data_IF_556083768048
#
_entry.id   IF_556083768048
#
_cell.length_a   1.000
_cell.length_b   1.000
_cell.length_c   1.000
_cell.angle_alpha   90.00
_cell.angle_beta   90.00
_cell.angle_gamma   90.00
#
_symmetry.space_group_name_H-M   'P 1'
#
loop_
_entity.id
_entity.type
_entity.pdbx_description
1 polymer ?
#
# COMPACT_ATOMS: atom_id res chain seq x y z
N UNK A 1 -1.07 16.68 3.37
CA UNK A 1 -0.33 15.70 3.13
C UNK A 1 -0.24 14.49 4.08
N UNK A 2 -0.76 13.09 3.94
CA UNK A 2 -0.71 11.88 4.64
C UNK A 2 0.83 11.30 4.50
N UNK A 3 1.31 11.06 5.51
CA UNK A 3 2.50 10.66 6.06
C UNK A 3 2.22 9.01 5.87
N UNK A 4 3.42 8.55 5.19
CA UNK A 4 3.25 7.07 5.24
C UNK A 4 4.22 6.54 6.18
N UNK A 5 4.56 4.82 6.15
CA UNK A 5 5.09 4.16 7.48
C UNK A 5 6.46 4.26 6.88
N UNK A 6 7.68 4.59 6.02
CA UNK A 6 8.50 4.83 6.02
C UNK A 6 9.20 6.14 5.81
N UNK A 7 7.86 7.46 6.43
CA UNK A 7 8.67 8.54 6.53
C UNK A 7 9.27 9.09 7.52
N UNK A 8 9.40 8.18 8.49
CA UNK A 8 10.04 8.66 9.72
C UNK A 8 11.51 7.52 9.74
N UNK A 9 11.62 6.77 8.92
CA UNK A 9 12.97 5.62 9.05
C UNK A 9 14.34 6.30 8.49
N UNK A 10 14.46 7.20 8.35
CA UNK A 10 15.14 8.20 7.74
C UNK A 10 16.15 9.09 8.72
N UNK A 11 16.28 10.45 8.40
CA UNK A 11 17.31 11.07 9.47
C UNK A 11 16.42 12.48 9.53
N UNK A 12 15.34 12.66 9.04
CA UNK A 12 14.48 13.59 9.73
C UNK A 12 12.72 12.53 9.86
N UNK A 13 12.10 13.53 11.06
CA UNK A 13 10.84 12.61 11.88
C UNK A 13 9.92 13.37 10.56
N UNK A 14 8.73 12.75 11.08
CA UNK A 14 7.41 13.25 10.02
C UNK A 14 7.25 14.58 10.84
N UNK A 15 7.25 15.17 11.98
CA UNK A 15 7.12 16.19 12.58
C UNK A 15 7.86 17.27 12.13
N UNK A 16 9.14 16.86 11.97
CA UNK A 16 10.49 17.93 11.19
C UNK A 16 9.86 18.15 9.76
N UNK A 17 9.37 16.77 9.17
CA UNK A 17 8.72 17.44 7.76
C UNK A 17 7.97 17.83 7.58
N UNK A 18 6.99 18.01 8.50
CA UNK A 18 5.23 18.38 8.38
C UNK A 18 5.86 20.13 8.77
N UNK A 19 7.07 20.55 9.51
CA UNK A 19 7.40 22.16 9.71
C UNK A 19 8.23 22.40 8.56
N UNK A 20 9.02 21.69 8.04
CA UNK A 20 9.32 22.00 6.54
C UNK A 20 7.80 22.37 5.59
N UNK A 21 7.02 21.68 4.92
CA UNK A 21 6.22 22.02 4.49
C UNK A 21 5.00 22.89 4.78
N UNK A 22 5.01 23.11 6.25
CA UNK A 22 4.19 24.57 7.06
C UNK A 22 5.09 25.79 6.99
N UNK A 23 6.36 25.70 6.51
CA UNK A 23 7.06 26.82 6.19
C UNK A 23 6.73 27.25 4.98
N UNK A 24 5.90 26.48 3.70
CA UNK A 24 5.60 26.95 2.37
C UNK A 24 4.41 27.68 2.29
N UNK A 25 4.31 29.08 1.89
CA UNK A 25 3.30 29.51 1.80
C UNK A 25 1.92 28.38 1.35
N UNK A 26 0.82 28.15 1.30
CA UNK A 26 -0.09 27.37 0.75
C UNK A 26 -0.13 26.04 1.25
N UNK A 27 1.03 25.49 2.05
CA UNK A 27 0.73 24.64 3.13
C UNK A 27 -0.57 24.66 4.15
N UNK A 28 -1.62 23.79 3.97
CA UNK A 28 -3.10 24.19 4.20
C UNK A 28 -3.02 22.78 5.94
N UNK A 29 -1.91 21.93 6.11
CA UNK A 29 -2.17 20.87 7.05
C UNK A 29 -1.89 21.24 8.55
N UNK A 30 -2.73 21.24 8.92
CA UNK A 30 -3.30 21.18 10.31
C UNK A 30 -2.10 20.11 11.27
N UNK A 31 -2.10 20.11 12.49
CA UNK A 31 -1.66 19.24 13.55
C UNK A 31 -2.13 19.26 14.71
N UNK A 32 -3.63 18.66 14.77
CA UNK A 32 -4.23 19.14 16.14
C UNK A 32 -3.30 18.23 17.10
N UNK A 33 -2.99 18.44 18.52
CA UNK A 33 -3.16 17.54 19.17
C UNK A 33 -3.70 16.34 19.49
N UNK A 34 -3.43 15.42 18.78
CA UNK A 34 -3.80 13.93 18.43
C UNK A 34 -2.40 13.19 17.92
N UNK A 35 -2.93 11.71 18.44
CA UNK A 35 -1.84 10.65 17.75
C UNK A 35 -1.79 11.02 16.36
N UNK A 36 -0.62 10.84 15.78
CA UNK A 36 -0.30 10.72 14.65
C UNK A 36 0.50 12.25 13.67
N UNK A 37 0.58 12.27 12.77
CA UNK A 37 1.38 13.90 12.44
C UNK A 37 0.69 14.13 10.86
N UNK A 38 0.52 15.39 11.20
CA UNK A 38 -0.42 16.03 9.81
C UNK A 38 -1.59 15.76 9.94
N UNK A 39 -2.64 15.15 10.49
CA UNK A 39 -4.23 15.27 10.32
C UNK A 39 -4.53 16.06 10.36
N UNK A 40 -5.67 16.77 9.57
CA UNK A 40 -6.27 17.63 8.61
C UNK A 40 -7.73 17.63 8.52
N UNK A 41 -8.20 18.05 8.64
CA UNK A 41 -9.74 18.35 7.48
C UNK A 41 -9.82 19.44 6.65
N UNK A 42 -9.89 19.58 5.42
CA UNK A 42 -9.80 20.41 4.53
C UNK A 42 -11.45 20.86 4.15
N UNK A 43 -11.37 22.05 4.10
CA UNK A 43 -13.19 22.68 3.45
C UNK A 43 -12.94 23.05 2.19
N UNK A 44 -13.50 22.03 1.32
CA UNK A 44 -13.93 22.82 -0.27
C UNK A 44 -15.16 23.37 -0.42
N UNK A 45 -15.17 24.99 -0.70
CA UNK A 45 -16.15 25.70 -0.42
C UNK A 45 -16.90 26.04 -1.88
N UNK A 46 -18.55 25.97 -1.80
CA UNK A 46 -19.45 25.54 -2.74
C UNK A 46 -18.94 27.42 -3.27
N UNK A 47 -19.51 27.87 -4.19
CA UNK A 47 -19.37 29.21 -4.46
C UNK A 47 -20.05 29.93 -4.02
N UNK A 48 -21.05 29.79 -3.50
CA UNK A 48 -21.76 30.71 -2.11
C UNK A 48 -20.81 29.85 -0.97
N UNK A 49 -20.24 31.34 -0.17
CA UNK A 49 -18.73 30.56 0.88
C UNK A 49 -19.74 30.26 2.00
N UNK A 50 -20.92 30.36 1.90
CA UNK A 50 -21.62 29.78 3.37
C UNK A 50 -21.31 28.53 3.05
N UNK A 51 -21.81 27.18 2.39
CA UNK A 51 -21.91 26.30 2.22
C UNK A 51 -20.25 25.25 1.54
N UNK A 52 -19.64 24.48 2.60
CA UNK A 52 -18.75 23.51 2.44
C UNK A 52 -19.60 21.82 1.69
N UNK A 53 -20.05 22.00 0.48
CA UNK A 53 -19.90 20.57 0.32
C UNK A 53 -19.38 19.37 0.65
N UNK A 54 -17.91 19.51 0.49
CA UNK A 54 -16.91 18.86 0.57
C UNK A 54 -16.10 18.85 1.96
N UNK A 55 -15.67 17.50 2.72
CA UNK A 55 -14.74 17.69 3.45
C UNK A 55 -13.39 16.78 2.86
N UNK A 56 -12.22 16.78 3.28
CA UNK A 56 -11.01 16.18 2.85
C UNK A 56 -10.59 15.83 4.19
N UNK A 57 -10.66 14.70 4.72
CA UNK A 57 -10.13 14.28 5.83
C UNK A 57 -8.73 13.40 5.33
N UNK A 58 -7.70 14.26 6.31
CA UNK A 58 -5.97 13.50 5.62
C UNK A 58 -5.81 12.81 7.21
N UNK A 59 -5.34 12.21 7.13
CA UNK A 59 -5.48 11.26 8.77
C UNK A 59 -4.09 10.26 8.10
N UNK A 60 -3.06 10.26 9.27
CA UNK A 60 -2.04 9.65 9.43
C UNK A 60 -2.02 8.28 10.34
N UNK A 61 -2.36 7.05 9.29
CA UNK A 61 -2.27 5.85 9.73
C UNK A 61 -1.34 5.23 10.80
N UNK A 62 -0.28 5.84 11.18
CA UNK A 62 1.05 5.59 11.71
C UNK A 62 1.88 5.35 11.04
N UNK A 63 3.03 4.40 11.74
CA UNK A 63 4.14 3.30 10.92
C UNK A 63 3.89 2.42 11.62
N UNK A 64 4.01 1.66 12.88
CA UNK A 64 3.91 -0.24 13.22
C UNK A 64 2.78 0.21 14.14
N UNK A 65 2.13 -0.69 14.51
CA UNK A 65 1.24 -1.07 15.92
C UNK A 65 2.47 -1.55 16.50
N UNK A 66 1.89 -1.24 18.35
CA UNK A 66 2.71 -1.91 19.26
C UNK A 66 3.10 -3.11 19.44
N UNK A 67 4.45 -3.66 20.07
CA UNK A 67 4.68 -4.89 19.65
C UNK A 67 3.49 -5.99 20.09
N UNK A 68 2.63 -6.34 20.94
CA UNK A 68 2.19 -6.67 21.71
C UNK A 68 1.04 -7.23 20.39
N UNK A 69 0.11 -5.82 19.62
CA UNK A 69 -0.61 -6.28 18.60
C UNK A 69 0.50 -6.68 17.01
N UNK A 70 1.62 -6.16 16.71
CA UNK A 70 2.17 -5.72 15.91
C UNK A 70 1.89 -5.61 14.16
N UNK A 71 2.66 -5.87 13.45
CA UNK A 71 2.18 -5.48 12.03
C UNK A 71 1.85 -3.88 11.95
N UNK A 72 1.22 -3.54 10.79
CA UNK A 72 0.99 -2.49 10.55
C UNK A 72 0.33 -0.99 11.52
N UNK A 73 0.71 0.35 11.67
CA UNK A 73 -0.04 1.26 12.21
C UNK A 73 -1.40 1.17 11.77
N UNK A 74 -2.22 2.19 12.29
CA UNK A 74 -3.78 2.20 12.63
C UNK A 74 -4.20 3.31 12.50
N UNK A 75 -5.10 4.06 12.61
CA UNK A 75 -5.66 5.48 12.77
C UNK A 75 -6.84 4.50 14.46
N UNK A 76 -6.19 5.64 15.42
CA UNK A 76 -6.31 5.60 16.96
C UNK A 76 -7.91 5.93 16.97
N UNK A 77 -8.28 5.22 18.47
CA UNK A 77 -9.72 5.81 18.31
C UNK A 77 -9.77 7.34 18.79
N UNK A 78 -8.92 7.99 19.11
CA UNK A 78 -8.75 9.54 19.34
C UNK A 78 -9.11 10.19 18.11
N UNK A 79 -8.00 9.60 17.13
CA UNK A 79 -8.52 9.97 15.82
C UNK A 79 -9.61 10.04 15.45
N UNK A 80 -10.30 8.51 15.42
CA UNK A 80 -11.96 8.89 14.94
C UNK A 80 -13.08 9.52 15.72
N UNK A 81 -12.76 10.15 17.14
CA UNK A 81 -13.42 10.74 17.82
C UNK A 81 -13.86 12.05 17.30
N UNK A 82 -12.02 12.28 17.39
CA UNK A 82 -11.83 14.03 16.59
C UNK A 82 -12.65 14.08 15.10
N UNK A 83 -12.73 12.72 14.41
CA UNK A 83 -12.83 12.67 12.38
C UNK A 83 -15.09 12.95 12.72
N UNK A 84 -15.54 11.89 13.74
CA UNK A 84 -17.22 11.84 14.09
C UNK A 84 -17.27 13.60 14.75
N UNK A 85 -16.60 14.32 15.85
CA UNK A 85 -16.80 15.10 16.20
C UNK A 85 -16.90 16.39 15.17
N UNK A 86 -15.67 15.91 14.63
CA UNK A 86 -15.57 17.25 13.52
C UNK A 86 -16.63 17.05 12.21
N UNK A 87 -17.18 16.03 12.23
CA UNK A 87 -18.57 15.69 11.55
C UNK A 87 -19.76 16.24 12.10
N UNK A 88 -20.25 16.01 13.19
CA UNK A 88 -20.93 15.93 14.09
C UNK A 88 -21.21 17.53 13.93
N UNK A 89 -20.40 18.58 14.64
CA UNK A 89 -20.22 20.39 14.14
C UNK A 89 -21.18 20.50 12.99
N UNK A 90 -21.49 19.92 11.87
CA UNK A 90 -22.02 20.14 11.03
C UNK A 90 -23.48 19.51 11.09
N UNK A 91 -24.02 19.05 11.98
CA UNK A 91 -25.48 18.29 12.08
C UNK A 91 -25.93 17.74 11.36
N UNK A 92 -27.11 17.91 11.22
CA UNK A 92 -28.00 17.73 9.86
C UNK A 92 -27.29 17.73 8.56
N UNK A 93 -27.20 18.48 7.81
CA UNK A 93 -26.07 18.98 6.57
C UNK A 93 -24.69 18.89 7.10
N UNK A 94 -24.67 17.44 7.15
CA UNK A 94 -22.71 17.49 7.21
C UNK A 94 -22.67 17.21 5.56
N UNK A 95 -21.30 18.10 5.73
CA UNK A 95 -20.47 17.79 4.16
C UNK A 95 -20.37 16.15 3.62
N UNK A 96 -20.25 16.05 2.55
CA UNK A 96 -20.20 14.72 1.77
C UNK A 96 -18.28 14.74 2.24
N UNK A 97 -17.49 13.71 2.66
CA UNK A 97 -16.90 13.18 3.06
C UNK A 97 -15.40 12.43 2.64
N UNK A 98 -14.36 12.58 1.98
CA UNK A 98 -13.23 11.69 1.59
C UNK A 98 -12.44 11.80 2.50
N UNK A 99 -12.11 10.35 2.23
CA UNK A 99 -10.71 10.08 3.62
C UNK A 99 -9.65 9.65 2.55
N UNK A 100 -8.44 10.37 3.08
CA UNK A 100 -6.76 10.16 2.65
C UNK A 100 -6.17 9.62 3.63
N UNK A 101 -5.53 8.33 3.82
CA UNK A 101 -4.56 7.92 4.70
C UNK A 101 -3.89 6.69 3.41
N UNK A 102 -2.31 6.54 4.70
CA UNK A 102 -1.58 5.91 4.17
C UNK A 102 -2.07 4.56 3.97
N UNK A 103 -2.26 3.87 5.24
CA UNK A 103 -2.43 2.31 5.08
C UNK A 103 -3.88 2.16 5.52
N UNK A 104 -4.60 0.77 4.37
CA UNK A 104 -5.80 0.71 4.41
C UNK A 104 -6.48 -0.19 5.18
N UNK A 105 -7.43 -0.13 5.63
CA UNK A 105 -8.57 -0.59 6.71
C UNK A 105 -8.54 -2.33 6.47
N UNK A 106 -8.78 -2.75 7.62
CA UNK A 106 -9.34 -4.47 7.42
C UNK A 106 -10.05 -4.77 6.80
N UNK A 107 -11.09 -3.93 6.01
CA UNK A 107 -11.98 -4.37 5.18
C UNK A 107 -11.92 -4.44 4.35
N UNK A 108 -10.83 -4.41 3.41
CA UNK A 108 -10.55 -4.48 2.30
C UNK A 108 -9.89 -5.87 1.68
N UNK A 109 -9.99 -6.65 3.19
CA UNK A 109 -10.49 -8.32 3.16
C UNK A 109 -11.55 -8.82 2.17
N UNK A 110 -12.77 -7.67 2.20
CA UNK A 110 -13.89 -8.49 2.02
C UNK A 110 -13.22 -8.62 0.50
N UNK A 111 -12.77 -7.53 -0.44
CA UNK A 111 -12.71 -8.09 -1.89
C UNK A 111 -11.92 -9.26 -2.34
N UNK A 112 -11.66 -10.07 -1.14
CA UNK A 112 -10.74 -10.93 -1.49
C UNK A 112 -10.96 -12.29 -1.30
N UNK A 113 -10.63 -13.41 -1.73
CA UNK A 113 -10.95 -14.74 -0.99
C UNK A 113 -9.27 -15.40 -1.36
N UNK A 114 -9.44 -16.37 -0.37
CA UNK A 114 -8.50 -17.74 -0.62
C UNK A 114 -8.23 -18.21 -2.13
N UNK A 115 -7.46 -18.20 -2.61
CA UNK A 115 -7.13 -19.22 -4.00
C UNK A 115 -5.58 -20.24 -3.68
N UNK A 116 -6.15 -20.97 -4.60
CA UNK A 116 -4.63 -21.59 -4.81
C UNK A 116 -3.22 -21.08 -5.00
N UNK A 117 -2.26 -21.56 -4.86
CA UNK A 117 -0.58 -20.43 -5.04
C UNK A 117 -0.52 -20.54 -6.61
N UNK A 118 -0.43 -20.02 -7.42
CA UNK A 118 -0.02 -19.80 -8.57
C UNK A 118 -1.58 -20.40 -9.47
N UNK A 119 -2.57 -20.10 -9.46
CA UNK A 119 -3.67 -20.21 -10.03
C UNK A 119 -4.52 -18.79 -10.80
N UNK A 120 -4.82 -19.08 -11.56
CA UNK A 120 -5.26 -17.75 -12.40
C UNK A 120 -5.82 -16.86 -11.61
N UNK A 121 -4.89 -15.50 -11.76
CA UNK A 121 -5.57 -14.18 -11.13
C UNK A 121 -5.28 -13.96 -9.84
N UNK A 122 -4.16 -15.42 -9.41
CA UNK A 122 -4.05 -15.01 -7.44
C UNK A 122 -2.71 -14.55 -7.29
N UNK A 123 -2.62 -13.79 -6.49
CA UNK A 123 -1.59 -12.96 -5.73
C UNK A 123 -1.37 -13.32 -4.46
N UNK A 124 0.14 -12.99 -4.03
CA UNK A 124 0.37 -13.58 -2.11
C UNK A 124 0.69 -11.74 -1.65
N UNK A 125 1.53 -11.22 -1.32
CA UNK A 125 2.45 -11.24 -0.31
C UNK A 125 3.51 -10.86 -0.94
N UNK A 126 4.10 -9.32 -1.69
CA UNK A 126 4.61 -9.10 -3.15
C UNK A 126 5.97 -9.96 -3.29
N UNK A 127 6.22 -10.81 -3.91
CA UNK A 127 6.97 -11.41 -4.32
C UNK A 127 7.64 -12.47 -3.30
N UNK A 128 6.75 -12.83 -2.37
CA UNK A 128 6.69 -13.86 -1.26
C UNK A 128 5.65 -15.02 -1.27
N UNK A 129 6.04 -16.23 -1.80
CA UNK A 129 5.07 -17.58 -2.56
C UNK A 129 4.76 -18.04 -1.06
N UNK A 130 5.54 -18.38 0.13
CA UNK A 130 5.37 -18.80 0.76
C UNK A 130 4.07 -18.01 1.84
N UNK A 131 3.57 -17.16 1.64
CA UNK A 131 2.56 -16.59 2.19
C UNK A 131 1.07 -16.93 1.89
N UNK A 132 -0.04 -16.71 2.38
CA UNK A 132 -1.40 -17.05 1.48
C UNK A 132 -1.51 -16.43 0.56
N UNK A 133 -1.82 -17.10 -0.31
CA UNK A 133 -2.06 -16.76 -1.81
C UNK A 133 -4.13 -16.09 -1.78
N UNK A 134 -4.34 -14.72 -2.52
CA UNK A 134 -5.56 -15.09 -2.55
C UNK A 134 -6.21 -14.79 -4.00
N UNK A 135 -6.87 -13.91 -4.14
CA UNK A 135 -7.53 -13.74 -5.64
C UNK A 135 -8.74 -12.91 -5.58
N UNK A 136 -9.12 -11.97 -6.40
CA UNK A 136 -9.75 -10.95 -6.33
C UNK A 136 -11.62 -11.92 -6.33
N UNK A 137 -12.66 -11.17 -5.52
CA UNK A 137 -13.58 -11.90 -5.20
C UNK A 137 -14.34 -11.25 -6.50
N UNK A 138 -14.85 -12.24 -7.31
CA UNK A 138 -15.88 -11.65 -8.81
C UNK A 138 -16.75 -10.36 -8.70
N UNK A 139 -16.62 -9.64 -9.61
CA UNK A 139 -16.79 -8.15 -9.61
C UNK A 139 -16.81 -7.46 -7.92
N UNK A 140 -15.81 -7.94 -7.98
CA UNK A 140 -15.68 -6.37 -6.31
C UNK A 140 -15.05 -5.54 -6.89
N UNK A 141 -14.11 -5.95 -7.85
CA UNK A 141 -13.42 -4.33 -8.23
C UNK A 141 -13.86 -4.02 -9.61
N UNK A 142 -14.02 -2.36 -9.27
CA UNK A 142 -14.59 -2.26 -10.84
C UNK A 142 -13.71 -1.29 -11.55
N UNK A 143 -12.30 -1.05 -11.73
CA UNK A 143 -11.29 -1.01 -12.06
C UNK A 143 -10.35 -1.26 -11.47
N UNK A 144 -9.44 -0.92 -12.03
CA UNK A 144 -7.71 -1.24 -11.66
C UNK A 144 -7.91 -3.06 -11.38
N UNK A 145 -6.59 -3.44 -10.31
CA UNK A 145 -6.58 -4.71 -9.81
C UNK A 145 -5.77 -4.92 -8.67
N UNK A 146 -5.85 -6.07 -8.32
CA UNK A 146 -4.74 -6.35 -6.58
C UNK A 146 -3.68 -7.07 -7.77
N UNK A 147 -2.30 -6.35 -7.25
CA UNK A 147 -0.96 -6.81 -7.40
C UNK A 147 -0.48 -7.47 -6.62
N UNK A 148 -0.70 -7.18 -5.04
CA UNK A 148 -0.53 -8.02 -4.42
C UNK A 148 -1.57 -8.15 -2.93
N UNK A 149 -1.19 -9.10 -2.19
CA UNK A 149 -2.32 -8.79 -0.61
C UNK A 149 -2.18 -7.97 -0.23
N UNK A 150 -3.09 -6.85 0.03
CA UNK A 150 -3.15 -6.05 1.12
C UNK A 150 -2.58 -6.19 2.45
N UNK A 151 -2.09 -5.12 3.15
CA UNK A 151 -1.22 -5.03 4.54
C UNK A 151 -2.20 -3.89 5.50
N UNK A 152 -3.49 -4.01 5.45
CA UNK A 152 -4.27 -3.50 6.43
C UNK A 152 -3.08 -3.30 7.74
N UNK A 153 -3.89 -2.83 9.16
CA UNK A 153 -3.22 -3.04 10.12
C UNK A 153 -4.10 -4.39 11.17
N UNK A 154 -3.67 -5.59 11.68
CA UNK A 154 -3.82 -6.31 12.36
C UNK A 154 -5.13 -5.71 13.14
N UNK A 155 -4.55 -4.40 13.89
CA UNK A 155 -5.75 -4.01 14.75
C UNK A 155 -7.20 -3.23 13.59
N UNK A 156 -8.25 -3.59 14.27
CA UNK A 156 -9.47 -2.89 13.32
C UNK A 156 -9.84 -1.98 14.60
N UNK A 157 -9.52 -0.84 14.30
CA UNK A 157 -9.91 0.42 15.74
C UNK A 157 -11.49 0.97 15.41
N UNK A 158 -11.66 -0.05 14.33
CA UNK A 158 -13.38 0.56 14.28
C UNK A 158 -13.77 1.85 13.44
N UNK A 159 -12.34 2.12 12.44
CA UNK A 159 -12.39 3.36 11.60
C UNK A 159 -13.78 3.13 10.19
N UNK A 160 -13.40 1.80 9.72
CA UNK A 160 -14.48 2.03 8.90
C UNK A 160 -15.86 1.87 9.31
N UNK A 161 -15.98 1.74 10.42
CA UNK A 161 -17.48 1.95 11.13
C UNK A 161 -17.64 3.27 11.49
N UNK A 162 -16.65 3.67 11.53
CA UNK A 162 -16.70 5.72 11.77
C UNK A 162 -17.14 6.30 10.53
N UNK A 163 -16.81 6.02 9.72
CA UNK A 163 -16.67 6.31 8.20
C UNK A 163 -18.19 5.84 7.79
N UNK A 164 -18.83 4.78 8.20
CA UNK A 164 -20.19 4.28 7.96
C UNK A 164 -21.32 5.03 8.81
N UNK A 165 -21.00 5.55 9.85
CA UNK A 165 -21.91 6.04 10.60
C UNK A 165 -21.50 7.58 10.46
N UNK A 166 -20.92 7.90 9.40
CA UNK A 166 -20.59 9.45 9.33
C UNK A 166 -20.65 9.87 7.60
N UNK A 167 -21.48 8.59 7.04
CA UNK A 167 -21.44 9.16 5.65
C UNK A 167 -20.57 9.36 4.61
N UNK A 168 -18.54 8.82 4.75
CA UNK A 168 -18.05 8.57 3.81
C UNK A 168 -18.17 8.26 2.81
N UNK A 169 -17.73 9.06 1.86
CA UNK A 169 -18.00 7.95 0.31
C UNK A 169 -16.81 7.50 -0.40
N UNK A 170 -15.63 8.05 -0.40
CA UNK A 170 -14.53 7.06 -0.53
C UNK A 170 -13.20 7.28 0.43
N UNK A 171 -12.57 6.05 0.48
CA UNK A 171 -11.47 6.68 1.23
C UNK A 171 -9.90 6.20 0.33
N UNK A 172 -8.86 6.67 0.32
CA UNK A 172 -8.19 6.73 -0.63
C UNK A 172 -6.48 6.29 0.32
N UNK A 173 -6.22 5.14 -0.52
CA UNK A 173 -5.02 4.41 0.55
C UNK A 173 -3.58 4.75 -0.87
N UNK A 174 -2.45 4.70 0.00
CA UNK A 174 -1.13 4.42 -1.07
C UNK A 174 -0.87 2.43 -0.01
N UNK A 175 -0.04 2.83 0.44
CA UNK A 175 0.86 1.39 1.14
C UNK A 175 1.32 0.30 0.19
N UNK A 176 0.08 -0.23 -0.73
CA UNK A 176 0.48 -0.99 -1.26
C UNK A 176 0.83 -0.72 -2.47
N UNK A 177 2.07 -1.10 -3.23
CA UNK A 177 2.77 -0.34 -4.26
C UNK A 177 2.29 -1.29 -5.25
N UNK A 178 1.78 -2.18 -5.55
CA UNK A 178 1.25 -3.22 -6.92
C UNK A 178 -0.22 -2.87 -7.01
N UNK A 179 -1.37 -2.41 -5.93
CA UNK A 179 -2.67 -1.95 -5.92
C UNK A 179 -2.91 -1.15 -6.34
N UNK A 180 -4.06 -0.93 -7.06
CA UNK A 180 -4.42 0.05 -7.97
C UNK A 180 -6.31 0.19 -8.08
N UNK A 181 -6.82 -0.87 -7.64
CA UNK A 181 -8.66 -0.62 -7.24
C UNK A 181 -9.10 0.16 -7.06
N UNK A 182 -10.48 0.22 -7.50
CA UNK A 182 -11.45 1.07 -7.17
C UNK A 182 -12.48 -0.15 -6.60
N UNK A 183 -13.11 -0.19 -5.43
CA UNK A 183 -14.11 -0.91 -5.21
C UNK A 183 -14.92 -0.57 -4.09
N UNK A 184 -16.08 -0.81 -3.93
CA UNK A 184 -17.14 -0.97 -2.66
C UNK A 184 -17.35 -1.73 -1.77
N UNK A 185 -16.96 -1.65 -0.54
CA UNK A 185 -17.38 -2.16 0.73
C UNK A 185 -18.75 -1.45 1.46
N UNK A 186 -19.64 -2.39 1.62
CA UNK A 186 -21.06 -1.78 2.46
C UNK A 186 -21.25 0.32 2.10
N UNK A 187 -21.20 0.31 0.72
CA UNK A 187 -21.19 1.68 0.23
C UNK A 187 -20.46 2.61 0.39
N UNK A 188 -19.34 2.28 0.58
CA UNK A 188 -18.02 3.42 0.50
C UNK A 188 -16.92 2.42 -0.11
N UNK A 189 -16.53 4.12 -1.38
CA UNK A 189 -15.66 3.61 -2.13
C UNK A 189 -14.19 3.26 -1.50
N UNK A 190 -13.62 1.84 -1.60
CA UNK A 190 -12.13 1.44 -0.93
C UNK A 190 -10.98 1.70 -2.68
N UNK A 191 -10.22 3.06 -2.56
CA UNK A 191 -9.63 3.04 -3.59
C UNK A 191 -8.04 3.12 -2.90
N UNK A 192 -7.33 2.07 -3.45
CA UNK A 192 -6.02 1.86 -3.44
C UNK A 192 -5.17 2.61 -4.59
N UNK A 193 -3.90 3.51 -4.55
CA UNK A 193 -2.86 4.01 -5.12
C UNK A 193 -1.70 3.42 -5.47
N UNK A 194 -1.44 3.22 -6.65
CA UNK A 194 0.00 2.26 -6.35
C UNK A 194 0.82 2.98 -6.34
N UNK A 195 1.80 2.50 -6.16
CA UNK A 195 3.37 3.83 -5.85
C UNK A 195 3.84 4.39 -6.87
N UNK A 196 4.00 5.81 -6.80
CA UNK A 196 4.69 6.46 -7.80
C UNK A 196 6.32 6.49 -7.99
N UNK A 197 6.83 5.87 -6.62
CA UNK A 197 8.20 6.30 -6.69
C UNK A 197 9.22 5.07 -7.69
N UNK A 198 10.43 4.99 -8.11
CA UNK A 198 11.07 4.08 -8.80
C UNK A 198 11.99 3.47 -8.09
N UNK A 199 12.31 3.79 -6.75
CA UNK A 199 13.28 3.26 -5.53
C UNK A 199 12.87 2.41 -4.53
N UNK A 200 11.42 2.18 -4.66
CA UNK A 200 10.66 1.01 -3.78
C UNK A 200 10.43 0.21 -5.31
N UNK A 201 9.71 -1.04 -4.92
CA UNK A 201 9.08 -1.98 -5.54
C UNK A 201 7.76 -1.76 -5.60
N UNK A 202 7.13 -1.87 -7.29
CA UNK A 202 6.00 -1.41 -7.84
C UNK A 202 5.99 -2.25 -8.76
N UNK A 203 5.08 -1.95 -9.96
CA UNK A 203 4.52 -2.36 -11.10
C UNK A 203 5.70 -1.99 -12.47
N UNK A 204 6.74 -1.44 -12.44
CA UNK A 204 7.69 -0.58 -13.55
C UNK A 204 6.92 0.26 -14.26
N UNK A 205 6.36 0.09 -15.59
CA UNK A 205 5.95 1.20 -16.54
C UNK A 205 4.69 1.54 -15.66
N UNK A 206 3.94 0.83 -15.25
CA UNK A 206 3.14 1.16 -14.28
C UNK A 206 2.51 1.75 -13.07
N UNK A 207 3.98 2.36 -12.43
CA UNK A 207 3.90 3.51 -11.44
C UNK A 207 3.10 4.86 -12.24
N UNK A 208 2.47 5.28 -11.21
CA UNK A 208 1.63 6.49 -11.86
C UNK A 208 1.09 6.95 -10.30
N UNK A 209 0.30 8.21 -10.90
CA UNK A 209 -0.14 8.83 -9.40
C UNK A 209 -1.86 8.44 -9.52
N UNK A 210 -2.44 8.82 -8.62
CA UNK A 210 -4.35 9.00 -8.91
C UNK A 210 -4.49 10.32 -9.40
N UNK A 211 -5.45 10.90 -10.57
CA UNK A 211 -5.91 11.37 -10.45
C UNK A 211 -7.47 11.50 -9.55
N UNK A 212 -7.60 12.87 -9.15
CA UNK A 212 -9.57 12.58 -8.53
C UNK A 212 -10.26 14.24 -9.04
N UNK A 213 -11.24 13.72 -9.85
CA UNK A 213 -11.92 15.26 -9.68
C UNK A 213 -13.08 14.98 -9.22
N UNK A 214 -13.22 16.26 -8.25
CA UNK A 214 -14.43 16.14 -7.27
C UNK A 214 -15.06 17.27 -7.67
N UNK A 215 -16.91 17.63 -7.65
CA UNK A 215 -17.65 18.03 -8.07
C UNK A 215 -18.61 18.69 -6.71
N UNK A 216 -18.47 19.86 -6.76
CA UNK A 216 -18.79 20.94 -5.33
C UNK A 216 -20.29 20.94 -5.46
N UNK A 217 -20.93 20.79 -6.73
CA UNK A 217 -22.19 20.65 -6.82
C UNK A 217 -22.67 19.86 -7.21
N UNK A 218 -22.08 18.95 -6.75
CA UNK A 218 -22.42 17.05 -6.75
C UNK A 218 -21.76 16.42 -5.86
N UNK A 219 -21.27 16.57 -4.68
CA UNK A 219 -20.57 16.41 -4.00
C UNK A 219 -20.28 14.69 -3.67
N UNK A 220 -21.22 13.88 -4.15
CA UNK A 220 -21.62 12.46 -4.18
C UNK A 220 -20.83 12.09 -5.53
N UNK A 221 -20.50 12.66 -6.23
CA UNK A 221 -19.96 12.43 -7.52
C UNK A 221 -18.53 12.49 -7.55
N UNK A 222 -17.74 11.76 -8.16
CA UNK A 222 -16.43 12.10 -8.25
C UNK A 222 -15.78 10.92 -9.69
N UNK A 223 -14.47 11.74 -9.98
CA UNK A 223 -13.77 10.93 -11.21
C UNK A 223 -12.76 10.04 -10.86
N UNK A 224 -12.07 9.42 -11.13
CA UNK A 224 -10.75 8.68 -10.73
C UNK A 224 -10.17 8.01 -11.75
N UNK A 225 -9.20 8.07 -11.69
CA UNK A 225 -8.10 7.07 -12.91
C UNK A 225 -6.92 7.13 -12.03
N UNK A 226 -5.89 5.98 -12.59
CA UNK A 226 -4.31 6.15 -12.48
C UNK A 226 -3.87 6.37 -13.74
N UNK A 227 -3.08 7.16 -13.78
CA UNK A 227 -1.92 8.16 -14.32
C UNK A 227 -0.97 7.10 -14.58
N UNK A 228 -0.04 6.66 -15.38
CA UNK A 228 0.47 6.26 -15.43
C UNK A 228 1.85 6.21 -16.00
N UNK A 229 2.98 5.99 -15.74
CA UNK A 229 4.37 6.87 -16.26
C UNK A 229 4.29 6.72 -18.04
N UNK A 230 3.80 5.24 -18.14
CA UNK A 230 3.50 4.99 -19.79
C UNK A 230 3.05 5.76 -20.43
N UNK A 231 1.90 6.30 -19.33
CA UNK A 231 0.83 7.29 -20.66
C UNK A 231 1.29 8.74 -20.48
N UNK A 232 2.66 9.05 -20.05
CA UNK A 232 2.93 10.61 -19.83
C UNK A 232 4.31 10.49 -20.64
N UNK A 233 4.95 9.51 -20.55
CA UNK A 233 6.59 10.14 -20.87
C UNK A 233 7.15 8.26 -21.53
N UNK A 234 7.28 8.68 -23.01
CA UNK A 234 7.84 8.41 -23.93
C UNK A 234 9.78 8.01 -23.94
N UNK A 235 9.75 7.23 -22.70
CA UNK A 235 11.18 7.18 -22.28
C UNK A 235 11.40 5.34 -21.61
N UNK A 236 12.35 4.58 -22.30
CA UNK A 236 12.64 3.63 -21.07
C UNK A 236 13.02 3.57 -20.08
N UNK A 237 12.23 3.11 -19.43
CA UNK A 237 13.02 2.70 -17.86
C UNK A 237 14.42 2.06 -17.35
N UNK A 238 15.50 2.24 -16.88
CA UNK A 238 16.43 1.46 -16.60
C UNK A 238 15.41 0.06 -16.68
N UNK A 239 16.85 -0.86 -16.49
CA UNK A 239 16.47 -2.14 -15.83
C UNK A 239 15.90 -2.38 -14.34
N UNK A 240 16.57 -1.81 -13.42
CA UNK A 240 16.40 -1.73 -11.88
C UNK A 240 14.82 -1.28 -11.57
N UNK A 241 14.37 -0.15 -12.67
CA UNK A 241 13.60 0.41 -12.77
C UNK A 241 12.20 -0.13 -13.33
N UNK A 242 12.31 -1.13 -14.58
CA UNK A 242 11.68 -1.98 -14.72
C UNK A 242 10.92 -3.22 -14.38
N UNK A 243 12.01 -3.52 -13.22
CA UNK A 243 11.94 -5.14 -13.09
C UNK A 243 11.81 -5.55 -11.63
N UNK A 244 11.94 -4.20 -10.95
CA UNK A 244 11.87 -4.28 -9.30
C UNK A 244 12.65 -5.35 -9.13
N UNK A 245 14.07 -5.07 -9.92
CA UNK A 245 14.77 -6.52 -9.78
C UNK A 245 15.45 -6.35 -8.31
N UNK A 246 16.16 -5.45 -8.20
CA UNK A 246 16.49 -5.09 -6.63
C UNK A 246 16.27 -5.64 -5.36
N UNK A 247 14.86 -6.03 -5.62
CA UNK A 247 14.20 -7.08 -4.68
C UNK A 247 14.10 -8.05 -4.72
N UNK A 248 13.87 -8.31 -5.77
CA UNK A 248 13.79 -9.41 -6.33
C UNK A 248 15.04 -10.18 -6.27
N UNK A 249 15.96 -9.65 -7.22
CA UNK A 249 17.28 -10.58 -7.48
C UNK A 249 17.77 -10.91 -5.70
N UNK A 250 17.54 -9.74 -4.74
CA UNK A 250 18.01 -9.98 -3.25
C UNK A 250 17.43 -11.22 -2.40
N UNK A 251 16.17 -10.98 -2.93
CA UNK A 251 15.08 -12.21 -2.07
C UNK A 251 14.67 -13.68 -2.92
N UNK A 252 15.06 -13.97 -4.12
CA UNK A 252 14.90 -14.96 -4.93
C UNK A 252 16.25 -15.18 -5.75
N UNK A 253 16.45 -14.65 -6.74
CA UNK A 253 17.78 -15.47 -7.48
C UNK A 253 19.06 -15.28 -6.31
N UNK A 254 19.10 -14.04 -5.62
CA UNK A 254 20.54 -14.34 -4.53
C UNK A 254 20.35 -16.06 -4.29
N UNK A 255 19.45 -15.85 -2.98
CA UNK A 255 19.26 -17.56 -2.60
C UNK A 255 19.41 -18.54 -3.69
N UNK A 256 18.38 -18.53 -4.45
CA UNK A 256 18.47 -19.55 -5.63
C UNK A 256 19.87 -19.79 -6.16
N UNK A 257 20.48 -18.79 -6.74
CA UNK A 257 22.07 -18.72 -7.36
C UNK A 257 22.66 -19.91 -6.31
N UNK A 258 22.66 -19.19 -4.95
CA UNK A 258 23.57 -19.83 -4.01
C UNK A 258 23.52 -21.41 -3.60
N UNK A 259 21.83 -21.49 -3.73
CA UNK A 259 21.57 -23.28 -3.35
C UNK A 259 21.68 -23.80 -4.42
N UNK A 260 22.28 -23.30 -5.84
CA UNK A 260 22.67 -23.82 -6.93
C UNK A 260 23.82 -24.25 -6.86
N UNK A 261 24.53 -23.09 -6.51
CA UNK A 261 25.57 -23.32 -6.54
C UNK A 261 26.62 -24.53 -5.03
N UNK A 262 25.72 -24.50 -4.39
CA UNK A 262 26.00 -24.99 -3.56
C UNK A 262 25.99 -26.70 -3.78
N UNK A 263 24.77 -26.81 -4.81
CA UNK A 263 24.70 -28.21 -5.04
C UNK A 263 25.57 -28.54 -6.14
N UNK A 264 25.59 -27.65 -6.93
CA UNK A 264 27.40 -27.80 -7.80
C UNK A 264 28.49 -28.41 -7.09
N UNK A 265 28.79 -27.91 -6.07
CA UNK A 265 30.28 -28.34 -5.54
C UNK A 265 29.71 -29.28 -4.63
N UNK A 266 28.52 -29.82 -4.21
CA UNK A 266 28.37 -30.61 -3.67
C UNK A 266 28.92 -31.86 -4.60
N UNK A 267 28.01 -32.23 -5.83
CA UNK A 267 27.77 -32.82 -6.88
C UNK A 267 29.57 -33.09 -7.60
N UNK A 268 30.16 -32.00 -7.42
CA UNK A 268 31.66 -31.93 -8.13
C UNK A 268 32.35 -32.85 -7.39
N UNK A 269 32.03 -32.59 -5.39
CA UNK A 269 32.95 -33.73 -4.43
C UNK A 269 32.29 -34.93 -4.48
N UNK A 270 30.86 -35.57 -4.91
CA UNK A 270 30.64 -36.55 -4.74
C UNK A 270 31.66 -37.62 -6.22
N UNK A 271 31.60 -36.65 -6.96
CA UNK A 271 32.07 -37.35 -8.88
C UNK A 271 33.80 -37.26 -8.05
N UNK A 272 34.42 -36.94 -7.71
CA UNK A 272 35.50 -36.60 -6.84
C UNK A 272 36.04 -37.80 -6.34
N UNK A 273 34.99 -38.11 -5.33
CA UNK A 273 35.42 -39.37 -4.37
C UNK A 273 34.96 -40.43 -4.89
N UNK A 274 33.69 -40.44 -6.05
CA UNK A 274 33.43 -41.62 -6.94
C UNK A 274 34.71 -42.71 -7.68
N UNK A 275 35.46 -41.05 -8.45
CA UNK A 275 36.34 -41.28 -9.27
C UNK A 275 37.63 -41.86 -8.19
N UNK A 276 38.22 -41.45 -7.37
CA UNK A 276 39.12 -41.84 -6.22
C UNK A 276 38.83 -43.01 -5.67
N UNK A 277 37.52 -43.29 -5.13
CA UNK A 277 37.27 -44.83 -4.89
C UNK A 277 37.38 -45.75 -6.33
N UNK A 278 37.01 -45.80 -7.28
CA UNK A 278 37.30 -46.35 -8.39
C UNK A 278 38.95 -46.57 -8.79
N UNK A 279 39.76 -45.42 -9.12
CA UNK A 279 41.39 -45.56 -8.59
C UNK A 279 41.48 -46.53 -7.76
N UNK A 280 40.92 -46.28 -6.33
CA UNK A 280 41.92 -47.28 -5.48
C UNK A 280 41.43 -48.74 -5.62
N UNK A 281 40.18 -48.87 -5.97
CA UNK A 281 39.68 -49.91 -6.15
C UNK A 281 40.58 -51.06 -7.94
N UNK A 282 41.12 -50.02 -8.62
CA UNK A 282 41.72 -50.89 -9.83
C UNK A 282 43.32 -50.75 -9.02
N UNK A 283 43.67 -50.13 -8.51
CA UNK A 283 45.32 -50.90 -7.77
C UNK A 283 45.38 -51.80 -6.91
N UNK A 284 44.49 -52.12 -6.38
CA UNK A 284 43.98 -53.12 -5.24
C UNK A 284 44.09 -54.30 -6.09
N UNK A 285 43.52 -54.48 -7.36
CA UNK A 285 43.48 -55.34 -8.35
C UNK A 285 44.50 -55.43 -8.97
N UNK A 286 45.42 -55.05 -9.15
CA UNK A 286 46.88 -54.74 -9.64
C UNK A 286 48.36 -55.83 -8.53
N UNK A 287 48.02 -55.41 -7.57
CA UNK A 287 48.54 -56.73 -6.99
C UNK A 287 48.09 -57.82 -6.40
#
# INVERSE_FOLDING_TARGET
MAFGNHDDQDCISKEEQLAIYQSYPGCLNEDPELPGVGNTCLQIKGQDAESAPLLLWIMDSGTYAEKEIGGYGYVTQEQNEWFRSGIAAYGENAPVSYVFQHIPVPQVFELIEPAAPFSKGSFCTFMNPTTKWYREKEGAVRTGCFGETPCPPKYDSGQFQSWKDCGVRAAFFGHDHTNDYVATVEGIDLIATSGIGFYSYGRGYDHGARLLILHPDKPEEYETEMVYYRDLIDKPLGFIQTSNMGVQISRIVIPASAGILVFLIALITVIILLRRRRRRKKSLKKE
#
